data_IF_034915289644
#
_entry.id   IF_034915289644
#
_cell.length_a   1.000
_cell.length_b   1.000
_cell.length_c   1.000
_cell.angle_alpha   90.00
_cell.angle_beta   90.00
_cell.angle_gamma   90.00
#
_symmetry.space_group_name_H-M   'P 1'
#
loop_
_entity.id
_entity.type
_entity.pdbx_description
1 polymer ?
#
# COMPACT_ATOMS: atom_id res chain seq x y z
N UNK A 1 8.71 -7.14 -21.14
CA UNK A 1 9.41 -6.00 -20.33
C UNK A 1 7.77 -5.39 -20.21
N UNK A 2 7.05 -5.10 -21.24
CA UNK A 2 5.35 -3.89 -21.45
C UNK A 2 4.98 -4.62 -20.49
N UNK A 3 4.97 -5.58 -19.73
CA UNK A 3 3.81 -6.04 -19.14
C UNK A 3 4.32 -5.44 -17.44
N UNK A 4 5.49 -5.24 -17.40
CA UNK A 4 5.65 -5.04 -16.08
C UNK A 4 5.85 -3.01 -15.98
N UNK A 5 6.05 -2.56 -17.04
CA UNK A 5 5.50 -1.88 -17.37
C UNK A 5 4.37 -1.30 -17.20
N UNK A 6 3.65 -1.88 -18.00
CA UNK A 6 1.97 -1.37 -17.31
C UNK A 6 1.33 -1.87 -16.21
N UNK A 7 2.09 -2.85 -15.47
CA UNK A 7 1.20 -2.82 -13.89
C UNK A 7 2.11 -1.67 -13.08
N UNK A 8 3.88 -1.08 -13.20
CA UNK A 8 3.77 0.01 -12.65
C UNK A 8 3.30 1.02 -12.84
N UNK A 9 3.00 1.17 -14.31
CA UNK A 9 1.96 2.61 -14.46
C UNK A 9 0.48 2.46 -13.49
N UNK A 10 -0.08 1.30 -13.68
CA UNK A 10 -1.54 0.92 -13.22
C UNK A 10 -1.46 1.10 -11.46
N UNK A 11 -0.16 0.57 -10.67
CA UNK A 11 -0.33 0.76 -9.40
C UNK A 11 0.07 2.03 -8.72
N UNK A 12 0.77 3.08 -9.73
CA UNK A 12 0.91 4.50 -9.64
C UNK A 12 -0.30 5.50 -9.75
N UNK A 13 -0.96 5.09 -11.09
CA UNK A 13 -2.63 5.59 -11.22
C UNK A 13 -3.46 5.35 -9.83
N UNK A 14 -3.36 3.98 -9.25
CA UNK A 14 -4.14 3.58 -8.10
C UNK A 14 -3.86 4.51 -6.84
N UNK A 15 -2.39 4.33 -6.92
CA UNK A 15 -1.75 5.39 -5.33
C UNK A 15 -2.17 6.80 -5.98
N UNK A 16 -1.98 7.59 -7.14
CA UNK A 16 -2.75 8.39 -7.17
C UNK A 16 -4.12 9.05 -6.92
N UNK A 17 -5.08 8.14 -7.14
CA UNK A 17 -6.40 7.92 -6.84
C UNK A 17 -6.50 7.41 -5.07
N UNK A 18 -6.03 6.81 -4.60
CA UNK A 18 -6.26 6.64 -3.19
C UNK A 18 -5.41 8.08 -2.59
N UNK A 19 -4.28 8.74 -2.81
CA UNK A 19 -3.89 9.81 -2.45
C UNK A 19 -4.89 10.88 -2.23
N UNK A 20 -5.74 11.23 -3.12
CA UNK A 20 -7.00 11.75 -3.26
C UNK A 20 -8.01 11.84 -2.41
N UNK A 21 -8.22 10.45 -2.56
CA UNK A 21 -9.02 9.90 -1.06
C UNK A 21 -8.60 9.97 0.07
N UNK A 22 -7.47 10.15 0.77
CA UNK A 22 -6.99 10.41 1.79
C UNK A 22 -7.49 12.18 2.04
N UNK A 23 -7.22 13.29 0.80
CA UNK A 23 -7.67 14.30 1.24
C UNK A 23 -8.82 14.24 1.47
N UNK A 24 -9.53 13.97 0.85
CA UNK A 24 -10.74 14.19 0.46
C UNK A 24 -12.28 13.53 1.04
N UNK A 25 -11.59 12.18 1.62
CA UNK A 25 -12.38 11.13 2.45
C UNK A 25 -13.48 11.85 3.66
N UNK A 26 -14.38 11.63 3.49
CA UNK A 26 -15.10 12.14 4.56
C UNK A 26 -15.27 11.43 6.66
N UNK A 27 -14.87 10.32 6.07
CA UNK A 27 -14.55 9.87 7.01
C UNK A 27 -12.98 9.05 7.78
N UNK A 28 -12.69 9.65 8.54
CA UNK A 28 -11.45 8.80 9.02
C UNK A 28 -11.22 7.28 8.49
N UNK A 29 -11.88 6.47 8.50
CA UNK A 29 -11.88 5.16 7.99
C UNK A 29 -12.03 5.10 6.66
N UNK A 30 -12.37 5.73 5.94
CA UNK A 30 -11.94 6.11 4.40
C UNK A 30 -10.64 6.47 4.31
N UNK A 31 -10.24 7.28 4.97
CA UNK A 31 -8.48 8.35 4.93
C UNK A 31 -7.77 6.90 5.64
N UNK A 32 -8.18 6.12 6.00
CA UNK A 32 -7.28 4.86 6.66
C UNK A 32 -7.34 4.26 5.58
N UNK A 33 -8.72 3.75 5.02
CA UNK A 33 -8.39 2.62 4.20
C UNK A 33 -7.44 3.20 2.82
N UNK A 34 -7.31 4.34 2.64
CA UNK A 34 -6.97 4.82 1.27
C UNK A 34 -5.23 4.77 1.58
N UNK A 35 -5.31 4.91 2.77
CA UNK A 35 -3.39 4.81 3.08
C UNK A 35 -3.50 3.33 3.05
N UNK A 36 -4.08 2.19 3.13
CA UNK A 36 -3.56 0.86 3.50
C UNK A 36 -3.44 0.91 1.84
N UNK A 37 -4.11 1.09 1.22
CA UNK A 37 -3.99 1.21 -0.69
C UNK A 37 -2.89 1.94 -0.92
N UNK A 38 -2.66 2.57 -0.54
CA UNK A 38 -1.39 3.11 -0.84
C UNK A 38 -0.26 2.93 -0.27
N UNK A 39 -0.23 2.10 0.77
CA UNK A 39 0.56 1.18 1.55
C UNK A 39 1.34 -0.05 0.97
N UNK A 40 -0.09 -0.70 0.12
CA UNK A 40 0.56 -2.01 -0.51
C UNK A 40 0.55 -1.36 -2.36
N UNK A 41 0.39 -0.53 -2.55
CA UNK A 41 0.78 -0.28 -4.02
C UNK A 41 2.43 -0.12 -3.82
N UNK A 42 2.80 0.47 -2.53
CA UNK A 42 4.27 0.83 -2.62
C UNK A 42 5.09 -0.86 -2.85
N UNK A 43 4.32 -1.71 -1.68
CA UNK A 43 5.07 -3.00 -1.40
C UNK A 43 5.00 -3.57 -3.42
N UNK A 44 3.84 -3.44 -4.01
CA UNK A 44 3.98 -4.03 -5.41
C UNK A 44 4.67 -3.26 -6.09
N UNK A 45 5.06 -2.04 -5.92
CA UNK A 45 5.88 -0.81 -6.43
C UNK A 45 7.66 -1.92 -6.37
N UNK A 46 7.53 -2.38 -5.45
CA UNK A 46 8.78 -2.79 -4.99
C UNK A 46 9.03 -3.81 -5.32
N UNK A 47 7.70 -5.25 -5.83
CA UNK A 47 7.70 -6.53 -5.93
C UNK A 47 8.33 -6.49 -7.72
N UNK A 48 7.47 -5.20 -8.14
CA UNK A 48 7.65 -5.31 -9.78
C UNK A 48 9.04 -4.63 -10.32
N UNK A 49 9.50 -3.89 -9.43
CA UNK A 49 11.13 -3.08 -9.23
C UNK A 49 11.91 -4.37 -9.27
N UNK A 50 11.98 -4.78 -8.39
CA UNK A 50 12.64 -6.24 -8.28
C UNK A 50 12.39 -6.90 -9.38
N UNK A 51 11.88 -7.61 -9.86
CA UNK A 51 11.47 -8.39 -10.99
C UNK A 51 12.33 -8.13 -12.18
N UNK A 52 12.57 -6.59 -12.33
CA UNK A 52 12.89 -5.92 -13.49
C UNK A 52 14.54 -5.71 -12.93
N UNK A 53 14.70 -5.72 -11.88
CA UNK A 53 15.77 -5.49 -11.39
C UNK A 53 16.63 -7.05 -11.16
N UNK A 54 16.20 -8.42 -11.42
CA UNK A 54 16.55 -9.45 -10.89
C UNK A 54 17.27 -9.77 -9.80
N UNK A 55 16.88 -8.67 -8.71
CA UNK A 55 16.79 -9.60 -7.44
C UNK A 55 16.23 -9.87 -6.46
N UNK A 56 16.77 -10.41 -5.47
CA UNK A 56 16.45 -11.84 -4.68
C UNK A 56 15.90 -10.64 -3.11
N UNK A 57 16.22 -9.35 -3.00
CA UNK A 57 16.30 -8.75 -1.78
C UNK A 57 15.17 -8.66 -1.66
N UNK A 58 13.92 -8.35 -3.27
CA UNK A 58 12.83 -7.83 -2.83
C UNK A 58 11.85 -9.20 -1.95
N UNK A 59 11.90 -10.42 -2.05
CA UNK A 59 11.11 -11.21 -0.85
C UNK A 59 10.94 -11.02 0.26
N UNK A 60 12.55 -10.17 0.90
CA UNK A 60 12.38 -10.01 2.36
C UNK A 60 11.73 -8.72 2.60
N UNK A 61 12.01 -7.75 1.77
CA UNK A 61 11.15 -6.31 1.84
C UNK A 61 9.83 -6.85 1.95
N UNK A 62 8.70 -7.53 0.78
CA UNK A 62 7.83 -7.64 0.82
C UNK A 62 7.07 -8.54 2.13
N UNK A 63 7.91 -9.21 2.71
CA UNK A 63 7.37 -10.04 3.77
C UNK A 63 7.29 -9.32 4.72
N UNK A 64 8.44 -8.24 5.28
CA UNK A 64 8.43 -7.28 6.08
C UNK A 64 7.29 -6.25 6.51
N UNK A 65 7.37 -5.71 5.00
CA UNK A 65 6.54 -4.86 4.61
C UNK A 65 4.79 -5.50 4.85
N UNK A 66 4.52 -6.28 4.27
CA UNK A 66 3.17 -7.16 4.76
C UNK A 66 2.64 -7.19 6.04
N UNK A 67 3.86 -7.18 6.88
CA UNK A 67 3.66 -7.65 8.21
C UNK A 67 3.13 -6.01 8.89
N UNK A 68 4.59 -5.27 8.72
CA UNK A 68 4.43 -3.76 8.80
C UNK A 68 2.79 -3.03 8.72
N UNK A 69 2.61 -3.20 7.35
CA UNK A 69 1.32 -2.86 6.84
C UNK A 69 -0.33 -3.53 7.26
N UNK A 70 -0.23 -4.64 7.98
CA UNK A 70 -1.10 -5.29 8.40
C UNK A 70 -0.98 -4.85 9.89
N UNK A 71 0.02 -4.49 10.61
CA UNK A 71 0.21 -3.86 12.27
C UNK A 71 -0.36 -2.59 11.87
N UNK A 72 -0.12 -1.54 10.86
CA UNK A 72 -0.60 -0.52 10.40
C UNK A 72 -2.23 -0.18 10.62
N UNK A 73 -2.60 -1.31 9.70
CA UNK A 73 -4.09 -1.23 9.41
C UNK A 73 -5.04 -1.51 10.71
N UNK A 74 -4.41 -2.52 11.91
CA UNK A 74 -5.12 -2.50 13.14
C UNK A 74 -5.07 -1.59 13.51
N UNK A 75 -3.69 -1.35 13.81
CA UNK A 75 -3.51 0.04 14.87
C UNK A 75 -4.44 1.63 13.93
N UNK A 76 -4.85 1.18 12.98
CA UNK A 76 -5.47 2.63 12.36
C UNK A 76 -7.23 2.31 13.00
N UNK A 77 -7.83 0.79 12.62
CA UNK A 77 -8.58 0.76 13.22
C UNK A 77 -8.92 0.74 14.85
N UNK A 78 -7.79 0.56 15.68
CA UNK A 78 -8.12 0.62 17.04
C UNK A 78 -8.13 2.16 17.46
N UNK A 79 -7.45 3.10 16.79
CA UNK A 79 -7.85 4.28 16.19
C UNK A 79 -8.74 5.00 16.24
N UNK A 80 -9.35 4.27 15.66
CA UNK A 80 -10.86 4.65 14.55
C UNK A 80 -12.20 4.16 15.71
N UNK A 81 -11.59 3.29 16.25
CA UNK A 81 -12.93 2.75 17.49
C UNK A 81 -12.59 3.44 18.79
N UNK A 82 -11.60 4.42 18.75
CA UNK A 82 -11.48 4.92 20.18
C UNK A 82 -11.10 4.02 21.24
N UNK A 83 -10.32 2.89 20.60
CA UNK A 83 -9.48 1.95 21.44
C UNK A 83 -10.23 0.70 22.36
N UNK A 84 -11.53 0.99 22.29
CA UNK A 84 -12.51 0.40 22.96
C UNK A 84 -12.69 -1.24 21.64
N UNK A 85 -12.70 -2.72 22.85
CA UNK A 85 -12.26 -3.92 22.11
C UNK A 85 -13.97 -4.07 21.76
#
# INVERSE_FOLDING_TARGET
MHVIDIGLAAIVVAMVIATYRILIGPSAADRGAATDVIFFGFVGLVAMLGFRLDTALVVDIVLVCSLVGFLAALSMARLITGGKR
#
